data_IF_868371730798
#
_entry.id   IF_868371730798
#
_cell.length_a   1.000
_cell.length_b   1.000
_cell.length_c   1.000
_cell.angle_alpha   90.00
_cell.angle_beta   90.00
_cell.angle_gamma   90.00
#
_symmetry.space_group_name_H-M   'P 1'
#
loop_
_entity.id
_entity.type
_entity.pdbx_description
1 polymer ?
#
# COMPACT_ATOMS: atom_id res chain seq x y z
N UNK A 1 -12.66 -36.04 46.41
CA UNK A 1 -12.67 -35.34 44.81
C UNK A 1 -13.02 -33.71 44.87
N UNK A 2 -12.90 -32.93 45.93
CA UNK A 2 -12.62 -31.37 45.98
C UNK A 2 -10.82 -30.66 45.58
N UNK A 3 -9.79 -32.07 45.76
CA UNK A 3 -8.64 -31.27 45.62
C UNK A 3 -8.84 -30.88 44.15
N UNK A 4 -9.21 -31.89 43.15
CA UNK A 4 -8.68 -31.71 41.77
C UNK A 4 -9.30 -30.70 40.89
N UNK A 5 -10.23 -29.66 41.52
CA UNK A 5 -10.58 -29.03 40.58
C UNK A 5 -10.02 -27.42 41.23
N UNK A 6 -9.03 -27.52 42.04
CA UNK A 6 -8.20 -26.18 42.52
C UNK A 6 -7.51 -26.41 41.43
N UNK A 7 -6.32 -27.75 41.20
CA UNK A 7 -5.40 -27.68 40.41
C UNK A 7 -5.81 -26.99 38.96
N UNK A 8 -6.52 -27.47 38.04
CA UNK A 8 -7.01 -27.22 36.46
C UNK A 8 -7.54 -26.12 36.65
N UNK A 9 -8.02 -24.87 37.77
CA UNK A 9 -8.28 -23.83 37.80
C UNK A 9 -7.32 -22.66 37.74
N UNK A 10 -6.06 -22.89 38.81
CA UNK A 10 -4.87 -22.61 38.82
C UNK A 10 -4.53 -22.68 37.17
N UNK A 11 -4.28 -23.75 36.88
CA UNK A 11 -3.06 -23.71 35.38
C UNK A 11 -3.81 -22.75 34.43
N UNK A 12 -5.91 -23.32 34.28
CA UNK A 12 -6.19 -22.44 33.16
C UNK A 12 -5.99 -20.69 33.57
N UNK A 13 -5.79 -20.58 34.53
CA UNK A 13 -5.50 -18.61 34.91
C UNK A 13 -3.91 -18.79 34.52
N UNK A 14 -3.42 -19.86 35.14
CA UNK A 14 -1.76 -19.58 34.14
C UNK A 14 -1.32 -19.31 33.06
N UNK A 15 -2.21 -19.99 31.95
CA UNK A 15 -2.01 -19.89 30.78
C UNK A 15 -2.54 -18.90 29.88
N UNK A 16 -3.53 -18.37 31.06
CA UNK A 16 -4.11 -17.25 29.77
C UNK A 16 -3.53 -15.52 30.77
N UNK A 17 -2.34 -15.76 31.34
CA UNK A 17 -1.68 -14.89 32.23
C UNK A 17 -0.04 -14.64 30.92
N UNK A 18 0.30 -15.71 30.19
CA UNK A 18 1.19 -15.93 29.49
C UNK A 18 0.54 -15.99 27.69
N UNK A 19 -0.29 -14.64 27.63
CA UNK A 19 -0.24 -14.11 26.45
C UNK A 19 0.35 -12.84 26.70
N UNK A 20 1.80 -13.06 26.37
CA UNK A 20 3.12 -12.52 25.96
C UNK A 20 2.65 -11.79 24.85
N UNK A 21 2.11 -10.44 24.70
CA UNK A 21 2.53 -10.13 23.73
C UNK A 21 3.34 -10.13 22.13
N UNK A 22 2.90 -11.22 21.51
CA UNK A 22 4.14 -11.38 21.04
C UNK A 22 4.14 -10.01 20.04
N UNK A 23 4.68 -9.05 19.88
CA UNK A 23 5.60 -8.38 19.30
C UNK A 23 6.05 -8.64 17.70
N UNK A 24 5.70 -9.20 17.22
CA UNK A 24 5.99 -9.75 15.55
C UNK A 24 6.92 -8.82 14.99
N UNK A 25 6.49 -7.34 15.58
CA UNK A 25 7.21 -6.16 15.13
C UNK A 25 9.13 -5.92 15.78
N UNK A 26 9.65 -5.93 14.80
CA UNK A 26 11.04 -5.35 15.66
C UNK A 26 10.72 -3.95 15.39
N UNK A 27 10.41 -2.83 16.52
CA UNK A 27 10.41 -1.36 16.39
C UNK A 27 11.36 -0.95 15.63
N UNK A 28 11.60 0.07 14.63
CA UNK A 28 12.56 0.60 14.18
C UNK A 28 12.68 2.00 15.10
N UNK A 29 14.18 2.09 15.65
CA UNK A 29 13.92 3.41 16.60
C UNK A 29 14.04 4.81 16.29
N UNK A 30 12.98 5.84 16.12
CA UNK A 30 12.71 6.90 15.23
C UNK A 30 11.87 6.37 14.54
N UNK A 31 11.19 5.47 14.36
CA UNK A 31 9.84 4.88 13.43
C UNK A 31 8.94 4.70 14.31
N UNK A 32 7.81 5.65 15.39
CA UNK A 32 6.73 5.29 15.72
C UNK A 32 5.70 4.64 14.50
N UNK A 33 5.99 3.52 14.22
CA UNK A 33 5.02 2.36 13.10
C UNK A 33 3.43 2.57 13.49
N UNK A 34 2.99 3.22 12.40
CA UNK A 34 1.32 3.68 11.96
C UNK A 34 0.41 2.34 12.40
N UNK A 35 -0.06 2.40 13.36
CA UNK A 35 -1.17 1.24 13.27
C UNK A 35 -2.16 1.61 11.65
N UNK A 36 -2.46 0.52 10.80
CA UNK A 36 -3.22 0.92 10.27
C UNK A 36 -4.20 1.05 10.50
N UNK A 37 -5.53 1.74 9.77
CA UNK A 37 -6.96 2.00 10.34
C UNK A 37 -8.19 0.60 10.27
N UNK A 38 -8.44 -0.09 11.21
CA UNK A 38 -9.38 -1.27 10.33
C UNK A 38 -10.75 -0.37 10.78
N UNK A 39 -11.41 -0.77 9.38
CA UNK A 39 -12.71 -0.49 9.00
C UNK A 39 -13.80 -1.27 9.74
N UNK A 40 -14.93 -0.53 10.01
CA UNK A 40 -16.04 -1.18 10.57
C UNK A 40 -16.78 -1.85 8.95
N UNK A 41 -16.88 -3.25 9.29
CA UNK A 41 -17.73 -3.61 8.17
C UNK A 41 -18.82 -3.10 8.27
N UNK A 42 -18.76 -2.89 6.63
CA UNK A 42 -20.02 -2.09 5.60
C UNK A 42 -19.76 -0.45 5.49
N UNK A 43 -18.20 0.07 6.13
CA UNK A 43 -18.49 1.35 6.09
C UNK A 43 -16.76 1.33 4.92
N UNK A 44 -16.29 0.42 4.37
CA UNK A 44 -15.11 0.33 3.75
C UNK A 44 -15.04 1.67 2.64
N UNK A 45 -14.28 2.09 2.08
CA UNK A 45 -14.13 3.71 1.15
C UNK A 45 -14.76 2.82 -0.30
N UNK A 46 -15.97 3.87 -1.13
CA UNK A 46 -15.86 3.43 -2.23
C UNK A 46 -14.66 3.96 -3.01
N UNK A 47 -13.93 3.73 -4.19
CA UNK A 47 -12.69 4.41 -4.69
C UNK A 47 -13.14 5.17 -5.78
N UNK A 48 -13.65 6.44 -5.39
CA UNK A 48 -14.02 7.38 -6.70
C UNK A 48 -14.04 8.65 -6.73
N UNK A 49 -12.52 8.79 -5.67
CA UNK A 49 -11.77 10.00 -5.71
C UNK A 49 -12.59 11.20 -4.73
N UNK A 50 -13.75 11.21 -4.22
CA UNK A 50 -13.90 11.44 -2.99
C UNK A 50 -13.60 11.42 -1.79
N UNK A 51 -12.99 11.74 -1.01
CA UNK A 51 -12.53 11.05 0.40
C UNK A 51 -13.13 11.70 1.36
N UNK A 52 -14.79 11.77 1.30
CA UNK A 52 -15.35 11.94 2.27
C UNK A 52 -15.71 10.62 3.51
N UNK A 53 -15.60 9.76 3.02
CA UNK A 53 -15.61 8.24 3.69
C UNK A 53 -14.25 7.86 4.52
N UNK A 54 -13.51 8.59 4.33
CA UNK A 54 -12.05 8.69 5.15
C UNK A 54 -11.70 9.59 6.43
N UNK A 55 -13.33 10.54 6.48
CA UNK A 55 -13.60 11.73 7.93
C UNK A 55 -13.73 10.79 8.89
N UNK A 56 -14.12 9.81 9.06
CA UNK A 56 -14.07 8.57 10.28
C UNK A 56 -12.73 8.83 10.79
N UNK A 57 -11.43 8.10 10.12
CA UNK A 57 -10.04 7.97 10.31
C UNK A 57 -9.27 8.70 11.38
N UNK A 58 -9.33 8.80 12.38
CA UNK A 58 -8.24 9.52 13.28
C UNK A 58 -7.40 9.79 12.76
N UNK A 59 -6.76 11.26 12.90
CA UNK A 59 -5.49 12.01 12.33
C UNK A 59 -4.40 11.80 12.91
N UNK A 60 -4.71 10.50 13.71
CA UNK A 60 -3.37 9.62 14.39
C UNK A 60 -2.68 8.86 13.55
N UNK A 61 -3.79 8.47 12.54
CA UNK A 61 -3.66 7.32 11.68
C UNK A 61 -3.12 7.97 10.06
N UNK A 62 -2.90 9.16 9.75
CA UNK A 62 -2.49 9.83 9.42
C UNK A 62 -1.33 10.27 9.18
N UNK A 63 0.16 9.78 8.36
CA UNK A 63 1.41 9.72 8.07
C UNK A 63 1.36 11.14 7.34
N UNK A 64 1.65 12.08 7.95
CA UNK A 64 2.03 13.49 7.58
C UNK A 64 3.48 13.54 6.47
N UNK A 65 3.49 14.90 5.64
CA UNK A 65 4.44 14.52 4.52
C UNK A 65 5.57 15.04 5.07
N UNK A 66 5.91 15.84 6.53
CA UNK A 66 7.01 15.82 7.21
C UNK A 66 7.84 14.64 7.85
N UNK A 67 7.29 13.67 7.71
CA UNK A 67 7.65 12.30 8.06
C UNK A 67 8.32 11.78 7.07
N UNK A 68 7.93 12.21 6.42
CA UNK A 68 8.77 11.80 4.75
C UNK A 68 10.12 11.75 4.48
N UNK A 69 11.56 11.29 4.16
CA UNK A 69 12.39 11.30 3.47
C UNK A 69 12.85 11.38 2.22
N UNK A 70 13.11 12.69 1.79
CA UNK A 70 13.48 12.75 0.28
C UNK A 70 14.96 12.50 0.07
N UNK A 71 14.86 10.89 -0.51
CA UNK A 71 16.01 10.61 -1.06
C UNK A 71 17.20 10.46 -2.49
N UNK A 72 16.02 11.47 -3.42
CA UNK A 72 16.56 11.17 -4.46
C UNK A 72 17.83 12.25 -4.98
N UNK A 73 17.34 13.82 -4.49
CA UNK A 73 18.40 14.95 -3.93
C UNK A 73 19.27 14.82 -3.39
N UNK A 74 19.23 14.00 -2.19
CA UNK A 74 19.56 14.05 -0.90
C UNK A 74 19.08 15.11 0.30
N UNK A 75 17.95 15.89 0.07
CA UNK A 75 17.39 16.55 0.87
C UNK A 75 17.03 15.92 2.46
N UNK A 76 16.80 14.75 2.64
CA UNK A 76 16.28 14.35 3.66
C UNK A 76 15.44 15.06 3.88
N UNK A 77 14.71 15.16 5.28
CA UNK A 77 13.28 15.63 5.36
C UNK A 77 13.31 17.18 5.35
N UNK A 78 14.22 17.49 4.71
CA UNK A 78 13.84 19.11 4.64
C UNK A 78 13.28 19.13 3.01
N UNK A 79 11.87 18.67 3.22
CA UNK A 79 10.88 19.12 2.41
C UNK A 79 10.34 20.37 2.11
N UNK A 80 10.25 20.64 0.91
CA UNK A 80 9.47 22.16 0.17
C UNK A 80 7.85 21.65 0.20
N UNK A 81 7.37 22.17 1.19
CA UNK A 81 5.61 21.74 1.18
C UNK A 81 5.36 22.39 -0.17
N UNK A 82 5.76 23.69 -0.67
CA UNK A 82 5.06 24.88 -2.07
C UNK A 82 5.81 23.87 -3.11
N UNK A 83 6.42 22.77 -3.21
CA UNK A 83 6.51 22.10 -4.23
C UNK A 83 6.28 20.90 -4.19
N UNK A 84 5.94 19.61 -3.27
CA UNK A 84 5.48 18.96 -3.18
C UNK A 84 4.90 18.65 -1.91
N UNK A 85 3.47 18.15 -1.61
CA UNK A 85 3.10 17.87 0.10
C UNK A 85 2.23 17.01 -0.39
N UNK A 86 2.30 16.07 0.52
CA UNK A 86 1.06 15.03 0.86
C UNK A 86 0.57 14.40 2.16
N UNK A 87 -0.83 13.97 2.40
CA UNK A 87 -0.86 13.14 3.36
C UNK A 87 -1.27 11.46 3.17
N UNK A 88 -0.46 10.34 3.82
CA UNK A 88 -1.28 9.22 3.34
C UNK A 88 -1.61 8.41 4.71
N UNK A 89 -2.59 7.77 4.27
CA UNK A 89 -3.03 6.45 5.16
C UNK A 89 -3.33 5.18 4.59
N UNK A 90 -2.71 4.08 5.51
CA UNK A 90 -2.39 2.52 5.37
C UNK A 90 -4.24 2.34 6.44
N UNK A 91 -5.10 1.82 5.28
CA UNK A 91 -6.40 0.62 6.63
C UNK A 91 -6.40 -0.21 5.53
N UNK A 92 -6.78 -1.34 6.66
CA UNK A 92 -7.68 -2.71 6.16
C UNK A 92 -8.89 -3.19 6.64
N UNK A 93 -9.47 -4.18 6.27
CA UNK A 93 -10.91 -4.64 6.47
C UNK A 93 -10.86 -6.10 6.97
N UNK A 94 -11.33 -6.39 8.09
CA UNK A 94 -11.51 -7.97 8.48
C UNK A 94 -13.00 -8.43 6.93
N UNK A 95 -13.72 -7.57 7.35
CA UNK A 95 -15.08 -8.40 6.39
C UNK A 95 -14.36 -8.91 4.99
N UNK A 96 -13.73 -7.61 4.12
CA UNK A 96 -13.28 -7.58 2.56
C UNK A 96 -12.03 -8.63 2.65
N UNK A 97 -11.20 -8.58 3.44
CA UNK A 97 -9.46 -8.92 3.49
C UNK A 97 -8.75 -8.05 2.58
N UNK A 98 -8.87 -6.81 2.72
CA UNK A 98 -8.28 -6.30 1.44
C UNK A 98 -7.51 -4.89 2.55
N UNK A 99 -6.53 -4.21 1.85
CA UNK A 99 -6.09 -2.94 2.47
C UNK A 99 -6.59 -2.01 1.24
N UNK A 100 -7.09 -0.96 2.09
CA UNK A 100 -7.49 0.72 1.43
C UNK A 100 -6.47 1.52 1.90
N UNK A 101 -5.41 2.37 0.89
CA UNK A 101 -4.66 3.35 1.42
C UNK A 101 -4.71 4.55 -0.13
N UNK A 102 -4.98 5.66 0.87
CA UNK A 102 -5.49 6.93 0.65
C UNK A 102 -4.61 7.88 0.55
N UNK A 103 -3.94 8.76 -0.53
CA UNK A 103 -3.54 9.78 -0.39
C UNK A 103 -4.08 10.93 -0.68
N UNK A 104 -4.00 12.38 -0.41
CA UNK A 104 -3.91 13.67 -0.47
C UNK A 104 -3.01 14.36 -1.08
N UNK A 105 -2.98 14.64 -1.98
CA UNK A 105 -1.43 14.95 -2.72
C UNK A 105 -1.68 16.54 -2.84
N UNK A 106 -0.73 17.44 -3.01
CA UNK A 106 -0.57 18.54 -3.58
C UNK A 106 0.82 18.36 -3.93
N UNK A 107 0.84 19.02 -5.69
CA UNK A 107 2.49 19.13 -6.45
C UNK A 107 2.27 20.84 -7.01
N UNK A 108 2.74 21.10 -7.09
CA UNK A 108 3.28 22.45 -8.11
C UNK A 108 3.33 22.25 -9.17
N UNK A 109 3.59 21.08 -10.04
CA UNK A 109 3.61 20.69 -11.61
C UNK A 109 3.19 19.37 -11.30
N UNK A 110 2.13 18.67 -11.74
CA UNK A 110 1.88 17.13 -12.07
C UNK A 110 2.05 17.24 -13.63
N UNK A 111 3.27 16.11 -13.48
CA UNK A 111 3.73 16.23 -14.83
C UNK A 111 3.27 14.01 -15.26
N UNK A 112 2.65 14.25 -16.37
CA UNK A 112 2.40 12.60 -16.77
C UNK A 112 3.49 13.11 -18.64
N UNK A 113 4.32 13.59 -18.59
CA UNK A 113 5.05 13.20 -20.13
C UNK A 113 6.21 12.33 -19.86
N UNK A 114 6.48 11.96 -18.97
CA UNK A 114 7.15 10.64 -18.68
C UNK A 114 7.99 9.66 -20.11
N UNK A 115 8.85 9.64 -20.96
CA UNK A 115 9.20 9.25 -22.10
C UNK A 115 8.88 7.72 -21.63
N UNK A 116 7.35 6.96 -22.33
CA UNK A 116 7.11 5.69 -22.52
C UNK A 116 7.77 4.95 -21.45
N UNK A 117 7.30 4.36 -20.62
CA UNK A 117 7.31 3.17 -19.73
C UNK A 117 8.79 3.17 -18.79
N UNK A 118 8.82 4.15 -17.23
CA UNK A 118 8.82 3.56 -15.95
C UNK A 118 8.81 4.85 -15.42
N UNK A 119 8.47 4.51 -13.96
CA UNK A 119 8.12 5.54 -12.79
C UNK A 119 9.49 6.90 -12.62
N UNK A 120 10.56 6.74 -13.71
CA UNK A 120 10.87 7.88 -13.53
C UNK A 120 10.84 9.23 -14.92
N UNK A 121 9.90 9.95 -13.64
CA UNK A 121 9.71 11.33 -14.80
C UNK A 121 8.12 11.38 -14.85
N UNK A 122 7.92 10.64 -14.41
CA UNK A 122 5.95 10.73 -14.17
C UNK A 122 5.66 10.57 -12.50
N UNK A 123 4.59 11.54 -12.26
CA UNK A 123 3.97 11.23 -10.75
C UNK A 123 3.52 10.02 -10.31
N UNK A 124 3.25 9.62 -9.64
CA UNK A 124 3.21 7.88 -9.62
C UNK A 124 2.99 8.13 -7.90
N UNK A 125 2.71 6.83 -7.23
CA UNK A 125 2.68 6.29 -6.12
C UNK A 125 3.23 5.18 -6.15
N UNK A 126 4.40 4.48 -5.20
CA UNK A 126 4.80 3.28 -5.53
C UNK A 126 4.25 3.01 -3.94
N UNK A 127 3.54 1.44 -3.80
CA UNK A 127 3.56 0.97 -2.23
C UNK A 127 4.18 -0.57 -2.23
N UNK A 128 4.86 -0.67 -1.05
CA UNK A 128 5.88 -2.10 -0.88
C UNK A 128 4.83 -2.56 0.39
N UNK A 129 4.56 -4.10 0.24
CA UNK A 129 4.00 -4.42 1.10
C UNK A 129 4.51 -5.88 0.70
N UNK A 130 5.41 -6.02 2.61
CA UNK A 130 5.68 -7.47 2.74
C UNK A 130 4.55 -7.98 3.57
N UNK A 131 3.37 -9.09 2.85
CA UNK A 131 2.89 -9.16 4.10
C UNK A 131 3.36 -10.72 5.10
N UNK A 132 3.68 -11.60 4.64
CA UNK A 132 4.03 -12.32 5.58
C UNK A 132 5.47 -12.17 6.14
N UNK A 133 5.99 -10.84 6.82
CA UNK A 133 6.99 -10.42 6.91
C UNK A 133 8.13 -11.08 6.92
N UNK A 134 8.26 -11.64 5.14
CA UNK A 134 9.44 -12.67 5.20
C UNK A 134 11.04 -11.86 5.28
N UNK A 135 11.03 -10.60 4.71
CA UNK A 135 11.61 -9.57 4.30
C UNK A 135 12.64 -10.19 2.97
N UNK A 136 11.52 -10.56 2.33
CA UNK A 136 11.87 -11.25 0.98
C UNK A 136 12.43 -10.20 -0.21
N UNK A 137 13.16 -10.17 -1.28
CA UNK A 137 13.08 -9.52 -2.38
C UNK A 137 12.25 -9.15 -2.82
N UNK A 138 11.59 -7.79 -3.26
CA UNK A 138 10.09 -8.14 -4.29
C UNK A 138 10.55 -7.52 -5.85
N UNK A 139 11.76 -7.91 -6.19
CA UNK A 139 12.19 -8.27 -7.08
C UNK A 139 13.38 -9.17 -7.43
N UNK A 140 13.40 -9.41 -8.80
CA UNK A 140 14.74 -10.84 -9.30
C UNK A 140 15.22 -9.91 -10.42
N UNK A 141 16.61 -9.90 -10.70
CA UNK A 141 17.47 -9.64 -11.32
C UNK A 141 17.74 -10.99 -12.67
N UNK A 142 18.25 -10.16 -13.39
CA UNK A 142 18.16 -11.24 -14.87
C UNK A 142 19.52 -12.21 -14.08
N UNK A 143 20.32 -12.03 -13.59
CA UNK A 143 21.22 -12.88 -12.98
C UNK A 143 20.85 -13.53 -12.04
N UNK A 144 19.68 -13.86 -11.20
CA UNK A 144 19.27 -14.77 -9.84
C UNK A 144 18.23 -16.28 -10.80
N UNK A 145 18.62 -16.05 -12.01
CA UNK A 145 17.84 -17.08 -12.22
C UNK A 145 17.71 -17.22 -13.65
N UNK A 146 17.63 -18.81 -14.21
CA UNK A 146 18.57 -19.16 -15.47
C UNK A 146 17.69 -19.46 -16.87
N UNK A 147 16.14 -19.19 -15.73
CA UNK A 147 14.79 -20.13 -16.52
C UNK A 147 14.10 -18.23 -16.48
N UNK A 148 13.40 -17.86 -17.35
CA UNK A 148 12.85 -16.77 -17.58
C UNK A 148 11.33 -16.67 -16.92
N UNK A 149 10.90 -17.84 -16.87
CA UNK A 149 9.84 -18.31 -16.13
C UNK A 149 9.78 -18.34 -14.75
N UNK A 150 10.68 -18.89 -14.12
CA UNK A 150 11.31 -18.62 -12.87
C UNK A 150 11.64 -17.11 -12.67
N UNK A 151 12.47 -16.69 -13.37
CA UNK A 151 12.48 -15.15 -12.43
C UNK A 151 10.66 -14.44 -13.06
N UNK A 152 10.08 -14.98 -13.67
CA UNK A 152 8.65 -14.03 -13.92
C UNK A 152 7.99 -14.52 -12.60
N UNK A 153 8.07 -15.62 -12.12
CA UNK A 153 7.63 -16.34 -10.57
C UNK A 153 8.03 -15.36 -9.77
N UNK A 154 9.81 -15.56 -9.48
CA UNK A 154 9.79 -14.34 -8.54
C UNK A 154 9.78 -13.01 -8.50
N UNK A 155 9.04 -12.52 -9.15
CA UNK A 155 8.65 -10.48 -9.62
C UNK A 155 7.43 -10.61 -8.67
N UNK A 156 8.05 -9.79 -7.06
CA UNK A 156 6.89 -9.30 -6.76
C UNK A 156 6.01 -10.71 -5.89
N UNK A 157 6.74 -12.03 -5.48
CA UNK A 157 6.09 -12.62 -5.37
C UNK A 157 5.68 -13.18 -3.68
N UNK A 158 6.67 -12.72 -2.53
CA UNK A 158 6.72 -12.57 -1.14
C UNK A 158 6.31 -10.93 -0.64
N UNK A 159 7.13 -10.18 -1.42
CA UNK A 159 7.20 -8.54 -1.00
C UNK A 159 6.70 -7.93 -2.54
N UNK A 160 5.62 -7.48 -2.36
CA UNK A 160 5.03 -6.57 -3.18
C UNK A 160 5.37 -5.27 -3.70
N UNK A 161 6.24 -4.87 -5.27
CA UNK A 161 6.21 -3.35 -5.25
C UNK A 161 4.86 -3.13 -6.21
N UNK A 162 3.84 -2.42 -5.84
CA UNK A 162 2.98 -1.82 -6.68
C UNK A 162 3.18 -0.44 -7.29
N UNK A 163 3.40 -0.15 -8.39
CA UNK A 163 3.40 1.36 -8.88
C UNK A 163 2.01 1.84 -9.42
N UNK A 164 1.54 2.51 -8.71
CA UNK A 164 0.50 3.07 -9.33
C UNK A 164 0.76 4.49 -9.85
N UNK A 165 0.14 4.37 -11.07
CA UNK A 165 0.00 5.34 -12.50
C UNK A 165 -1.33 5.88 -12.50
N UNK A 166 -1.58 6.82 -13.13
CA UNK A 166 -3.01 7.81 -13.56
C UNK A 166 -2.63 7.94 -14.95
N UNK A 167 -3.53 7.58 -15.69
CA UNK A 167 -3.00 7.53 -17.19
C UNK A 167 -3.16 9.30 -17.78
N UNK A 168 -2.61 9.43 -19.29
CA UNK A 168 -3.08 11.19 -19.30
C UNK A 168 -4.06 11.22 -19.32
N UNK A 169 -4.32 12.60 -18.74
CA UNK A 169 -6.00 12.52 -18.41
C UNK A 169 -6.35 13.89 -19.61
N UNK A 170 -7.16 13.69 -21.00
CA UNK A 170 -7.97 14.21 -21.46
C UNK A 170 -9.35 15.09 -20.80
N UNK A 171 -9.48 14.24 -19.31
CA UNK A 171 -10.66 15.02 -18.76
C UNK A 171 -10.21 14.48 -17.26
N UNK A 172 -10.63 15.40 -16.38
CA UNK A 172 -10.35 15.40 -15.29
C UNK A 172 -11.34 14.49 -13.90
N UNK A 173 -11.90 13.87 -14.54
CA UNK A 173 -12.98 13.68 -13.69
C UNK A 173 -13.54 11.88 -13.91
N UNK A 174 -12.52 11.11 -14.67
CA UNK A 174 -12.57 9.78 -14.43
C UNK A 174 -10.80 9.09 -15.13
N UNK A 175 -10.19 8.66 -14.00
CA UNK A 175 -8.92 7.97 -14.72
C UNK A 175 -9.14 6.54 -14.65
N UNK A 176 -8.56 6.45 -15.80
CA UNK A 176 -8.39 4.48 -15.27
C UNK A 176 -7.31 4.48 -15.03
N UNK A 177 -7.00 4.88 -13.58
CA UNK A 177 -5.33 4.44 -13.14
C UNK A 177 -5.14 2.46 -13.79
N UNK A 178 -3.52 2.64 -13.31
CA UNK A 178 -3.17 1.22 -13.78
C UNK A 178 -2.27 1.32 -12.82
N UNK A 179 -1.92 -0.23 -11.90
CA UNK A 179 -1.30 -0.58 -11.38
C UNK A 179 -0.72 -1.61 -11.78
N UNK A 180 0.41 -1.59 -11.91
CA UNK A 180 2.38 -2.35 -12.40
C UNK A 180 2.71 -3.09 -11.29
N UNK A 181 2.63 -4.46 -10.94
CA UNK A 181 3.65 -4.64 -10.09
C UNK A 181 4.91 -5.05 -10.91
N UNK A 182 5.93 -4.15 -10.26
CA UNK A 182 7.47 -4.06 -10.63
C UNK A 182 7.88 -5.05 -11.08
N UNK A 183 8.45 -5.01 -12.52
CA UNK A 183 9.00 -6.11 -13.66
C UNK A 183 7.90 -7.29 -13.62
N UNK A 184 7.03 -7.55 -13.18
CA UNK A 184 6.08 -8.48 -12.86
C UNK A 184 5.18 -8.23 -14.57
N UNK A 185 4.77 -9.60 -15.07
CA UNK A 185 4.04 -9.88 -16.44
C UNK A 185 2.44 -9.94 -15.97
N UNK A 186 2.23 -10.02 -14.85
CA UNK A 186 0.97 -10.10 -14.45
C UNK A 186 0.16 -9.12 -14.94
N UNK A 187 -1.34 -9.47 -15.66
CA UNK A 187 -2.16 -8.71 -15.97
C UNK A 187 -3.85 -8.69 -15.40
N UNK A 188 -4.09 -9.58 -14.30
CA UNK A 188 -5.08 -9.63 -13.07
C UNK A 188 -5.07 -8.73 -11.91
N UNK A 189 -3.98 -8.43 -11.29
CA UNK A 189 -4.30 -8.10 -10.42
C UNK A 189 -4.67 -6.94 -9.78
N UNK A 190 -4.54 -5.80 -10.74
CA UNK A 190 -4.95 -4.60 -10.74
C UNK A 190 -6.75 -4.43 -11.20
N UNK A 191 -7.58 -5.86 -11.65
CA UNK A 191 -8.88 -5.59 -11.94
C UNK A 191 -9.35 -6.14 -10.76
N UNK A 192 -11.07 -5.80 -10.61
CA UNK A 192 -11.85 -6.38 -9.58
C UNK A 192 -11.98 -7.88 -9.47
N UNK A 193 -11.63 -8.55 -8.57
CA UNK A 193 -12.08 -7.92 -7.29
C UNK A 193 -10.62 -8.26 -6.88
N UNK A 194 -9.61 -7.76 -7.40
CA UNK A 194 -8.59 -7.81 -6.91
C UNK A 194 -7.82 -6.68 -6.38
N UNK A 195 -7.82 -5.97 -7.43
CA UNK A 195 -7.14 -4.19 -7.10
C UNK A 195 -8.93 -3.02 -7.59
N UNK A 196 -8.50 -1.96 -7.40
CA UNK A 196 -9.65 -1.02 -7.41
C UNK A 196 -8.98 0.68 -7.08
N UNK A 197 -9.24 1.45 -7.78
CA UNK A 197 -8.61 2.25 -7.12
C UNK A 197 -9.77 3.95 -7.83
N UNK A 198 -9.69 5.07 -7.18
CA UNK A 198 -10.44 6.53 -6.96
C UNK A 198 -9.34 7.56 -7.51
N UNK A 199 -9.77 8.20 -8.20
CA UNK A 199 -9.16 9.00 -8.35
C UNK A 199 -9.45 10.66 -8.90
N UNK A 200 -9.27 11.66 -8.37
CA UNK A 200 -9.65 13.09 -9.10
C UNK A 200 -8.13 13.79 -8.39
N UNK A 201 -8.39 15.11 -9.58
CA UNK A 201 -7.56 16.23 -9.95
C UNK A 201 -8.29 17.35 -9.91
N UNK A 202 -7.61 18.37 -8.88
CA UNK A 202 -8.16 19.73 -9.51
C UNK A 202 -6.75 20.51 -9.69
N UNK A 203 -6.69 20.63 -11.13
CA UNK A 203 -5.65 21.14 -11.79
C UNK A 203 -5.38 20.84 -13.50
N UNK A 204 -4.27 20.79 -13.85
CA UNK A 204 -4.33 20.76 -15.10
C UNK A 204 -3.18 20.03 -15.21
N UNK A 205 -3.07 18.80 -15.83
CA UNK A 205 -1.59 17.75 -16.30
C UNK A 205 -0.73 18.76 -17.03
N UNK A 206 0.64 18.58 -16.58
CA UNK A 206 1.43 19.39 -17.48
C UNK A 206 1.49 20.86 -17.51
N UNK A 207 0.47 21.33 -16.88
CA UNK A 207 0.11 23.21 -16.82
C UNK A 207 0.27 23.87 -15.43
N UNK A 208 0.55 22.98 -14.14
CA UNK A 208 0.73 23.73 -13.09
C UNK A 208 0.34 23.05 -12.21
N UNK A 209 -0.17 23.86 -11.18
CA UNK A 209 -0.18 23.31 -9.53
C UNK A 209 -1.70 22.29 -9.63
N UNK A 210 -1.45 21.34 -8.96
CA UNK A 210 -2.83 20.37 -9.03
C UNK A 210 -2.99 19.80 -7.44
N UNK A 211 -3.89 19.48 -7.10
CA UNK A 211 -4.30 18.83 -5.92
C UNK A 211 -4.70 17.43 -6.60
N UNK A 212 -4.35 16.12 -6.29
CA UNK A 212 -4.85 14.74 -6.44
C UNK A 212 -5.29 13.97 -4.59
N UNK A 213 -6.44 13.84 -4.97
CA UNK A 213 -7.18 12.99 -4.12
C UNK A 213 -7.03 11.39 -4.87
N UNK A 214 -6.84 10.70 -4.03
CA UNK A 214 -6.39 9.34 -4.90
C UNK A 214 -6.36 8.45 -3.88
N UNK A 215 -7.15 7.55 -4.05
CA UNK A 215 -7.49 5.98 -3.70
C UNK A 215 -7.24 4.68 -3.85
N UNK A 216 -6.67 3.34 -3.37
CA UNK A 216 -6.35 2.52 -4.04
C UNK A 216 -6.68 1.17 -2.81
N UNK A 217 -7.18 0.19 -3.70
CA UNK A 217 -7.80 -0.93 -2.83
C UNK A 217 -6.49 -1.95 -3.06
N UNK A 218 -6.04 -2.93 -2.43
CA UNK A 218 -5.44 -3.71 -3.18
C UNK A 218 -5.16 -4.86 -1.74
N UNK A 219 -5.03 -6.28 -2.57
CA UNK A 219 -5.13 -7.38 -1.95
C UNK A 219 -3.68 -7.72 -1.67
N UNK A 220 -2.70 -7.77 -0.73
CA UNK A 220 -1.87 -8.61 -0.17
C UNK A 220 -1.34 -10.15 -0.25
N UNK A 221 -0.40 -10.47 -0.83
CA UNK A 221 -0.90 -11.79 -0.97
C UNK A 221 0.56 -12.28 0.14
N UNK A 222 0.53 -13.67 0.25
CA UNK A 222 1.40 -14.14 1.25
C UNK A 222 2.28 -15.36 0.14
N UNK A 223 1.80 -15.38 -0.93
CA UNK A 223 2.38 -16.19 -2.08
C UNK A 223 1.77 -15.45 -3.56
N UNK A 224 2.83 -14.70 -4.11
CA UNK A 224 1.67 -14.14 -5.94
C UNK A 224 2.20 -14.93 -6.60
N UNK A 225 0.85 -15.62 -7.48
CA UNK A 225 1.29 -15.96 -8.74
C UNK A 225 1.19 -14.94 -10.29
N UNK A 226 1.98 -14.56 -10.74
CA UNK A 226 1.65 -13.69 -12.19
C UNK A 226 1.28 -13.93 -12.75
N UNK A 227 0.37 -15.25 -13.13
CA UNK A 227 -0.05 -16.16 -14.42
C UNK A 227 -1.80 -15.54 -13.76
N UNK A 228 -2.32 -16.08 -12.90
CA UNK A 228 -3.57 -15.81 -12.13
C UNK A 228 -3.86 -16.26 -10.57
N UNK A 229 -4.85 -15.62 -9.88
CA UNK A 229 -4.88 -15.75 -8.84
C UNK A 229 -4.82 -16.80 -8.26
N UNK A 230 -5.67 -18.48 -8.62
CA UNK A 230 -6.18 -19.27 -8.51
C UNK A 230 -4.93 -20.19 -7.73
N UNK A 231 -3.32 -19.76 -7.96
CA UNK A 231 -2.64 -20.31 -7.47
C UNK A 231 -1.74 -19.17 -6.49
N UNK A 232 -2.17 -18.39 -6.22
CA UNK A 232 -2.19 -17.26 -5.28
C UNK A 232 -2.65 -17.34 -3.40
N UNK A 233 -1.74 -17.06 -2.69
CA UNK A 233 -2.14 -16.92 -1.54
C UNK A 233 -2.07 -16.00 -0.67
N UNK A 234 -3.38 -15.62 0.17
CA UNK A 234 -3.67 -14.48 0.94
C UNK A 234 -3.82 -14.79 2.45
#
# INVERSE_FOLDING_TARGET
>A
MKKILSIASILALGIMLQASAVSAHVPIPGIDSGTLFQWPAGLEPTLDGDLSEWDIVPEDYYVPFDSHYEYYLGLGHENDESNLSFRVVGSWSAGTNRLYLMMERFDNLWVRTGFGQTAAGDDSWEIMIDADHGGDRHFALPDDFEDDEERQRNQGRFAQNAHYVWPEMPDANRAVGGKWLFNSQSTWHDKPPWGDYGFQLDGEVNSGEATARIEVMTIAWDDFYWIGPDESLV
#
